data_IF_461859683049
#
_entry.id   IF_461859683049
#
_cell.length_a   1.000
_cell.length_b   1.000
_cell.length_c   1.000
_cell.angle_alpha   90.00
_cell.angle_beta   90.00
_cell.angle_gamma   90.00
#
_symmetry.space_group_name_H-M   'P 1'
#
loop_
_entity.id
_entity.type
_entity.pdbx_description
1 polymer ?
#
# COMPACT_ATOMS: atom_id res chain seq x y z
N UNK A 1 -7.51 -27.46 3.12
CA UNK A 1 -7.37 -25.43 2.82
C UNK A 1 -7.65 -25.60 0.84
N UNK A 2 -8.70 -24.95 1.27
CA UNK A 2 -9.23 -25.10 -0.23
C UNK A 2 -8.34 -24.09 -1.44
N UNK A 3 -7.98 -24.34 -2.82
CA UNK A 3 -7.07 -24.08 -3.72
C UNK A 3 -6.72 -22.04 -3.71
N UNK A 4 -7.62 -21.60 -3.48
CA UNK A 4 -7.88 -20.31 -3.37
C UNK A 4 -6.81 -19.55 -2.04
N UNK A 5 -7.11 -20.22 -1.07
CA UNK A 5 -6.20 -19.93 0.46
C UNK A 5 -5.34 -20.31 0.04
N UNK A 6 -4.73 -21.11 -0.65
CA UNK A 6 -3.30 -21.29 -1.03
C UNK A 6 -2.25 -20.35 -2.01
N UNK A 7 -3.27 -20.00 -3.15
CA UNK A 7 -2.47 -18.98 -3.64
C UNK A 7 -2.60 -18.09 -2.99
N UNK A 8 -3.62 -17.28 -1.80
CA UNK A 8 -3.46 -15.97 -1.07
C UNK A 8 -2.22 -16.03 -0.17
N UNK A 9 -2.11 -16.79 0.50
CA UNK A 9 -0.34 -17.57 1.39
C UNK A 9 0.30 -17.30 0.46
N UNK A 10 0.91 -18.16 -0.80
CA UNK A 10 1.73 -17.81 -1.72
C UNK A 10 2.19 -16.67 -2.30
N UNK A 11 0.91 -15.73 -2.49
CA UNK A 11 0.97 -14.06 -3.10
C UNK A 11 1.65 -13.39 -1.77
N UNK A 12 1.09 -13.81 -0.44
CA UNK A 12 1.75 -12.82 0.75
C UNK A 12 2.79 -13.15 1.12
N UNK A 13 3.78 -14.43 0.62
CA UNK A 13 4.72 -14.43 1.06
C UNK A 13 5.53 -14.12 -0.37
N UNK A 14 5.50 -14.43 -1.44
CA UNK A 14 6.04 -14.02 -2.35
C UNK A 14 6.30 -12.15 -2.04
N UNK A 15 5.53 -11.42 -1.85
CA UNK A 15 5.00 -9.95 -1.08
C UNK A 15 6.45 -9.61 -0.33
N UNK A 16 6.24 -10.57 1.08
CA UNK A 16 7.18 -10.31 2.13
C UNK A 16 8.38 -10.64 1.36
N UNK A 17 9.05 -11.56 0.65
CA UNK A 17 10.17 -11.79 0.60
C UNK A 17 10.60 -10.70 -0.85
N UNK A 18 10.04 -10.47 -1.82
CA UNK A 18 10.02 -8.77 -2.50
C UNK A 18 10.93 -7.72 -1.75
N UNK A 19 10.20 -7.64 0.01
CA UNK A 19 10.27 -6.80 0.79
C UNK A 19 11.43 -6.88 1.23
N UNK A 20 11.35 -7.98 1.94
CA UNK A 20 12.62 -8.64 3.04
C UNK A 20 13.93 -8.88 2.22
N UNK A 21 14.14 -9.39 0.78
CA UNK A 21 15.29 -9.68 0.11
C UNK A 21 15.94 -8.23 0.03
N UNK A 22 15.46 -7.35 -0.72
CA UNK A 22 16.60 -5.83 -0.31
C UNK A 22 17.07 -5.19 0.58
N UNK A 23 16.11 -5.51 1.97
CA UNK A 23 16.28 -4.87 3.43
C UNK A 23 17.72 -6.12 3.64
N UNK A 24 17.74 -6.85 3.12
CA UNK A 24 18.62 -8.33 3.98
C UNK A 24 19.96 -7.96 3.07
N UNK A 25 19.75 -7.83 1.68
CA UNK A 25 21.15 -8.01 0.88
C UNK A 25 21.69 -6.50 0.68
N UNK A 26 21.32 -4.74 1.18
CA UNK A 26 21.33 -3.62 1.21
C UNK A 26 21.33 -3.62 2.58
N UNK A 27 22.16 -4.25 3.25
CA UNK A 27 22.25 -4.11 5.55
C UNK A 27 22.57 -2.43 5.63
N UNK A 28 23.75 -1.92 4.22
CA UNK A 28 24.27 -0.72 4.62
C UNK A 28 23.74 0.56 3.76
N UNK A 29 22.32 -0.38 2.94
CA UNK A 29 21.40 1.01 2.70
C UNK A 29 20.97 1.92 3.67
N UNK A 30 21.83 3.31 3.73
CA UNK A 30 20.77 4.47 4.30
C UNK A 30 19.46 4.31 3.81
N UNK A 31 18.30 3.94 4.06
CA UNK A 31 17.14 4.57 3.49
C UNK A 31 16.69 5.46 3.86
N UNK A 32 17.12 6.39 3.61
CA UNK A 32 17.46 7.98 3.97
C UNK A 32 16.20 8.75 3.30
N UNK A 33 15.73 9.51 3.71
CA UNK A 33 14.43 10.26 2.69
C UNK A 33 14.89 10.56 0.96
N UNK A 34 13.95 10.96 0.50
CA UNK A 34 14.47 12.15 -0.95
C UNK A 34 15.34 13.17 -0.68
N UNK A 35 15.46 13.72 0.58
CA UNK A 35 15.55 15.20 1.05
C UNK A 35 17.70 14.84 0.94
N UNK A 36 18.39 13.93 1.87
CA UNK A 36 19.36 12.86 2.09
C UNK A 36 20.00 13.05 0.91
N UNK A 37 19.67 11.98 -0.62
CA UNK A 37 20.27 11.98 -1.76
C UNK A 37 19.98 13.25 -2.45
N UNK A 38 19.32 14.26 -2.22
CA UNK A 38 18.94 15.84 -2.92
C UNK A 38 20.53 16.69 -2.32
N UNK A 39 20.64 16.46 -1.15
CA UNK A 39 22.04 17.08 -0.63
C UNK A 39 23.11 16.50 -0.92
N UNK A 40 23.06 15.21 -1.10
CA UNK A 40 24.39 14.62 -1.55
C UNK A 40 25.16 15.11 -2.98
N UNK A 41 23.80 14.83 -4.01
CA UNK A 41 23.93 15.55 -4.90
C UNK A 41 24.16 17.00 -5.33
N UNK A 42 23.74 17.80 -4.92
CA UNK A 42 23.88 19.68 -4.56
C UNK A 42 25.32 19.49 -4.45
N UNK A 43 26.08 18.90 -3.28
CA UNK A 43 27.16 18.89 -2.60
C UNK A 43 28.21 18.64 -3.70
N UNK A 44 28.04 17.77 -4.22
CA UNK A 44 28.73 17.46 -5.21
C UNK A 44 28.55 18.10 -7.04
N UNK A 45 27.60 18.52 -7.17
CA UNK A 45 28.02 19.84 -7.94
C UNK A 45 28.00 21.37 -7.64
N UNK A 46 28.04 21.79 -6.52
CA UNK A 46 28.44 23.17 -6.20
C UNK A 46 28.90 22.37 -4.53
N UNK A 47 30.44 22.93 -4.31
CA UNK A 47 30.71 22.51 -2.86
C UNK A 47 30.25 24.25 -1.96
N UNK A 48 30.23 25.30 -2.65
CA UNK A 48 29.73 26.35 -1.86
C UNK A 48 28.22 26.55 -1.89
N UNK A 49 27.32 25.93 -2.25
CA UNK A 49 25.61 25.90 -2.17
C UNK A 49 25.68 26.00 -0.98
N UNK A 50 24.18 27.06 -0.55
CA UNK A 50 24.16 27.42 0.80
C UNK A 50 22.72 27.25 0.37
N UNK A 51 21.91 26.37 1.44
CA UNK A 51 20.26 26.07 1.03
C UNK A 51 19.69 27.37 1.16
N UNK A 52 18.90 27.83 0.36
CA UNK A 52 17.99 28.78 0.17
C UNK A 52 16.75 28.94 1.16
N UNK A 53 16.56 27.66 1.57
CA UNK A 53 15.61 27.35 2.52
C UNK A 53 16.21 27.04 3.20
N UNK A 54 16.03 26.80 4.74
CA UNK A 54 16.02 25.76 5.99
C UNK A 54 14.46 25.65 6.22
N UNK A 55 14.87 24.08 7.12
CA UNK A 55 13.48 23.87 7.40
C UNK A 55 13.02 24.84 8.55
N UNK A 56 11.68 25.46 8.64
CA UNK A 56 11.43 26.07 9.73
C UNK A 56 11.04 25.19 11.01
N UNK A 57 10.93 23.85 10.58
CA UNK A 57 10.81 23.26 12.11
C UNK A 57 11.49 21.73 11.59
N UNK A 58 12.77 21.43 12.18
CA UNK A 58 12.88 20.49 11.70
C UNK A 58 12.52 19.11 13.41
N UNK A 59 12.05 18.35 12.90
CA UNK A 59 11.76 17.32 13.46
C UNK A 59 12.61 16.73 14.83
N UNK A 60 12.51 16.83 15.72
CA UNK A 60 14.12 16.26 16.70
C UNK A 60 14.48 14.71 16.40
N UNK A 61 15.19 14.56 15.66
CA UNK A 61 15.98 12.91 14.93
C UNK A 61 14.81 12.62 13.68
N UNK A 62 15.90 12.08 12.88
CA UNK A 62 15.34 11.32 11.44
C UNK A 62 14.65 10.08 11.56
N UNK A 63 14.63 9.87 13.07
CA UNK A 63 13.22 8.65 14.00
C UNK A 63 11.79 9.46 13.30
N UNK A 64 11.89 10.28 13.49
CA UNK A 64 10.78 10.95 13.63
C UNK A 64 9.67 11.32 12.54
N UNK A 65 10.72 11.83 11.22
CA UNK A 65 10.44 11.71 9.86
C UNK A 65 10.12 9.91 9.36
N UNK A 66 10.75 9.34 9.67
CA UNK A 66 10.32 8.40 9.32
C UNK A 66 9.27 7.80 9.86
N UNK A 67 9.00 7.91 10.51
CA UNK A 67 7.28 7.52 11.99
C UNK A 67 6.33 8.23 11.05
N UNK A 68 6.57 9.20 10.60
CA UNK A 68 5.19 10.34 9.95
C UNK A 68 4.81 9.71 8.38
N UNK A 69 6.52 9.20 7.99
CA UNK A 69 5.73 8.51 6.20
C UNK A 69 5.50 6.68 7.08
N UNK A 70 5.87 6.27 7.95
CA UNK A 70 5.07 5.14 8.01
C UNK A 70 3.63 5.24 8.51
N UNK A 71 3.82 6.31 9.04
CA UNK A 71 1.80 6.80 9.61
C UNK A 71 1.02 7.04 8.55
N UNK A 72 1.83 7.67 7.19
CA UNK A 72 0.93 8.06 6.41
C UNK A 72 0.67 6.94 5.54
N UNK A 73 1.88 6.35 5.39
CA UNK A 73 1.97 4.77 4.66
C UNK A 73 0.84 4.09 4.84
N UNK A 74 0.99 3.83 6.57
CA UNK A 74 -0.57 3.10 6.85
C UNK A 74 -1.57 3.51 6.81
N UNK A 75 -1.88 4.93 7.15
CA UNK A 75 -2.88 5.48 6.51
C UNK A 75 -3.86 5.27 4.92
N UNK A 76 -2.83 5.33 4.39
CA UNK A 76 -2.88 5.20 2.49
C UNK A 76 -3.46 3.75 2.67
N UNK A 77 -2.65 2.90 2.97
CA UNK A 77 -2.92 1.58 2.94
C UNK A 77 -4.19 0.78 3.04
N UNK A 78 -4.84 1.75 4.62
CA UNK A 78 -6.00 1.20 5.36
C UNK A 78 -6.66 1.54 4.40
N UNK A 79 -7.13 2.79 3.73
CA UNK A 79 -7.98 3.26 2.60
C UNK A 79 -7.98 2.49 1.18
N UNK A 80 -7.15 2.16 1.14
CA UNK A 80 -6.88 1.58 -0.27
C UNK A 80 -7.62 0.40 -0.04
N UNK A 81 -7.01 -0.58 0.94
CA UNK A 81 -7.58 -1.93 1.13
C UNK A 81 -9.29 -1.64 1.55
N UNK A 82 -9.62 -0.54 2.48
CA UNK A 82 -10.90 -0.46 2.43
C UNK A 82 -12.04 -0.18 0.69
N UNK A 83 -11.01 0.93 0.34
CA UNK A 83 -11.96 0.79 -0.98
C UNK A 83 -12.21 -0.36 -2.12
N UNK A 84 -11.11 -1.35 -1.88
CA UNK A 84 -11.02 -2.46 -2.85
C UNK A 84 -11.97 -3.26 -2.08
N UNK A 85 -12.31 -3.73 -1.10
CA UNK A 85 -12.99 -4.29 0.34
C UNK A 85 -14.46 -4.05 -0.14
N UNK A 86 -14.85 -2.51 -0.27
CA UNK A 86 -16.43 -2.14 -0.52
C UNK A 86 -16.80 -2.65 -2.02
N UNK A 87 -15.76 -2.32 -3.19
CA UNK A 87 -15.72 -2.55 -3.94
C UNK A 87 -16.22 -3.88 -4.49
N UNK A 88 -15.54 -5.02 -3.97
CA UNK A 88 -15.79 -6.41 -3.93
C UNK A 88 -17.08 -6.62 -3.38
N UNK A 89 -17.61 -6.28 -2.49
CA UNK A 89 -18.76 -6.36 -1.69
C UNK A 89 -19.88 -5.97 -2.52
N UNK A 90 -20.03 -5.14 -3.01
CA UNK A 90 -20.64 -4.14 -4.00
C UNK A 90 -21.49 -5.68 -4.94
N UNK A 91 -19.89 -5.77 -5.54
CA UNK A 91 -20.57 -6.95 -6.50
C UNK A 91 -20.81 -8.08 -6.14
N UNK A 92 -20.43 -8.95 -4.87
CA UNK A 92 -21.11 -9.66 -4.76
C UNK A 92 -23.15 -9.55 -4.29
N UNK A 93 -23.20 -8.71 -3.60
CA UNK A 93 -24.59 -7.92 -3.39
C UNK A 93 -25.54 -7.85 -4.74
N UNK A 94 -24.69 -7.36 -5.82
CA UNK A 94 -24.85 -7.42 -7.18
C UNK A 94 -25.38 -8.55 -7.95
N UNK A 95 -24.81 -9.58 -7.70
CA UNK A 95 -24.66 -10.97 -8.19
C UNK A 95 -26.02 -11.52 -7.69
N UNK A 96 -25.51 -11.59 -6.11
CA UNK A 96 -26.96 -12.48 -4.79
C UNK A 96 -28.55 -11.68 -5.55
N UNK A 97 -28.12 -10.11 -6.47
CA UNK A 97 -29.63 -9.95 -5.98
C UNK A 97 -30.23 -10.08 -7.48
N UNK A 98 -29.62 -10.57 -8.95
CA UNK A 98 -29.74 -11.09 -9.96
C UNK A 98 -29.99 -12.33 -9.56
N UNK A 99 -29.38 -13.06 -9.39
CA UNK A 99 -29.42 -14.43 -8.79
C UNK A 99 -30.76 -15.02 -8.15
N UNK A 100 -31.51 -13.97 -7.35
CA UNK A 100 -32.62 -14.03 -6.52
C UNK A 100 -34.05 -13.76 -7.27
N UNK A 101 -33.77 -12.48 -8.38
CA UNK A 101 -34.75 -11.94 -9.31
C UNK A 101 -35.01 -13.20 -10.42
N UNK A 102 -33.63 -14.19 -10.95
CA UNK A 102 -33.72 -14.96 -11.92
C UNK A 102 -34.55 -16.50 -11.24
N UNK A 103 -34.44 -16.64 -9.58
CA UNK A 103 -35.18 -17.61 -9.13
C UNK A 103 -36.55 -17.77 -9.23
N UNK A 104 -36.96 -15.70 -8.30
CA UNK A 104 -38.21 -15.37 -7.98
C UNK A 104 -39.38 -15.50 -9.44
N UNK A 105 -38.72 -14.93 -10.61
CA UNK A 105 -39.05 -15.07 -12.06
C UNK A 105 -39.24 -16.71 -12.93
N UNK A 106 -38.41 -17.77 -12.20
CA UNK A 106 -38.69 -18.93 -12.72
C UNK A 106 -40.32 -19.69 -11.45
N UNK A 107 -39.56 -19.20 -10.34
CA UNK A 107 -41.16 -19.98 -9.57
C UNK A 107 -42.38 -19.37 -9.90
N UNK A 108 -42.70 -17.70 -10.66
CA UNK A 108 -43.82 -17.52 -10.28
C UNK A 108 -44.44 -18.03 -12.06
N UNK A 109 -43.45 -18.48 -13.18
CA UNK A 109 -43.92 -19.18 -14.33
C UNK A 109 -44.09 -20.58 -14.30
N UNK A 110 -43.21 -21.21 -12.95
CA UNK A 110 -44.16 -22.62 -12.87
C UNK A 110 -45.51 -22.38 -11.92
N UNK A 111 -46.15 -21.70 -11.68
CA UNK A 111 -47.48 -21.64 -10.94
C UNK A 111 -48.03 -21.52 -11.71
N UNK A 112 -48.19 -20.36 -12.96
CA UNK A 112 -49.20 -20.28 -14.25
C UNK A 112 -49.06 -21.40 -15.03
#
# INVERSE_FOLDING_TARGET
>A
MGGKGKTVIILLLICVLIAVVPLALNKDSEFGGADGAAEEAITQIDPNYQPWASPLLEPPGGETESLLFCLQAALGAGVFGYCIGMLRERTKHAKKREERKGTLSKAKKAKA
#
